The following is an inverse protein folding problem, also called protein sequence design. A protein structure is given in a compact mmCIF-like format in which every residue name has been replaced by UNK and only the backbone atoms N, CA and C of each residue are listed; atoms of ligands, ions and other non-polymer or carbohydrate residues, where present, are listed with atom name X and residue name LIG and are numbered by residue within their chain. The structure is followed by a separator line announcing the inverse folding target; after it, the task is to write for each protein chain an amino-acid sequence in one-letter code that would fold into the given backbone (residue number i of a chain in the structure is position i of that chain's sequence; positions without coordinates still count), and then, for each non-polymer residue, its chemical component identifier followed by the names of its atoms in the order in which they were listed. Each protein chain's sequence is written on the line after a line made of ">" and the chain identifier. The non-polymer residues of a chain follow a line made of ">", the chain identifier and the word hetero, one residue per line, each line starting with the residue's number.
data_IF_610695915924
#
_entry.id   IF_610695915924
#
_cell.length_a   1.000
_cell.length_b   1.000
_cell.length_c   1.000
_cell.angle_alpha   90.00
_cell.angle_beta   90.00
_cell.angle_gamma   90.00
#
_symmetry.space_group_name_H-M   'P 1'
#
loop_
_entity.id
_entity.type
_entity.pdbx_description
1 polymer ?
#
# COMPACT_ATOMS: atom_id res chain seq x y z
N UNK A 1 -16.19 -17.76 4.26
CA UNK A 1 -14.76 -16.94 3.82
C UNK A 1 -15.74 -16.05 2.75
N UNK A 2 -15.53 -14.62 2.65
CA UNK A 2 -15.19 -14.14 1.15
C UNK A 2 -13.99 -14.17 0.69
N UNK A 3 -14.04 -14.79 -0.54
CA UNK A 3 -12.63 -14.40 -1.16
C UNK A 3 -12.01 -13.04 -1.34
N UNK A 4 -10.87 -13.13 -1.49
CA UNK A 4 -10.35 -11.80 -2.09
C UNK A 4 -10.39 -11.85 -3.69
N UNK A 5 -10.81 -10.91 -4.06
CA UNK A 5 -10.76 -10.45 -5.76
C UNK A 5 -9.53 -10.58 -6.56
N UNK A 6 -9.67 -11.66 -7.53
CA UNK A 6 -8.87 -11.53 -8.61
C UNK A 6 -7.73 -10.03 -8.99
N UNK A 7 -8.74 -9.30 -8.88
CA UNK A 7 -8.30 -7.49 -9.29
C UNK A 7 -6.99 -6.92 -8.21
N UNK A 8 -7.41 -7.32 -6.79
CA UNK A 8 -6.67 -7.21 -5.92
C UNK A 8 -5.04 -8.06 -6.17
N UNK A 9 -5.16 -9.14 -6.49
CA UNK A 9 -4.14 -9.93 -6.82
C UNK A 9 -2.94 -8.89 -8.18
N UNK A 10 -3.81 -8.73 -9.09
CA UNK A 10 -3.53 -7.84 -10.04
C UNK A 10 -2.73 -6.19 -9.97
N UNK A 11 -3.64 -5.58 -9.03
CA UNK A 11 -2.75 -4.77 -8.77
C UNK A 11 -1.79 -3.98 -7.43
N UNK A 12 -2.03 -5.90 -6.71
CA UNK A 12 -0.95 -5.79 -5.72
C UNK A 12 0.50 -6.48 -6.66
N UNK A 13 0.37 -7.07 -7.22
CA UNK A 13 1.65 -7.09 -8.00
C UNK A 13 2.51 -6.73 -8.86
N UNK A 14 1.57 -5.51 -9.65
CA UNK A 14 1.96 -4.18 -10.06
C UNK A 14 2.79 -3.38 -8.62
N UNK A 15 1.92 -3.68 -7.52
CA UNK A 15 2.56 -2.52 -6.47
C UNK A 15 3.87 -3.02 -6.13
N UNK A 16 3.81 -4.27 -5.87
CA UNK A 16 5.61 -5.07 -5.13
C UNK A 16 6.66 -5.06 -6.50
N UNK A 17 5.92 -5.32 -7.24
CA UNK A 17 6.98 -5.69 -8.77
C UNK A 17 7.96 -4.67 -8.75
N UNK A 18 8.09 -3.80 -8.44
CA UNK A 18 9.17 -2.64 -8.30
C UNK A 18 9.87 -2.16 -6.86
N UNK A 19 9.15 -2.53 -5.42
CA UNK A 19 9.92 -2.60 -4.80
C UNK A 19 11.01 -3.76 -3.90
N UNK A 20 11.99 -2.84 -3.38
CA UNK A 20 12.99 -4.15 -3.18
C UNK A 20 13.58 -3.36 -1.33
N UNK A 21 14.71 -3.85 -1.38
CA UNK A 21 15.34 -3.74 0.24
C UNK A 21 16.36 -2.26 0.28
N UNK A 22 16.10 -1.68 -0.78
CA UNK A 22 16.90 -0.48 -0.81
C UNK A 22 15.45 0.44 -0.07
N UNK A 23 15.81 1.15 1.11
CA UNK A 23 14.40 2.14 1.47
C UNK A 23 14.69 3.12 0.68
N UNK A 24 15.23 3.88 0.40
CA UNK A 24 15.31 5.34 -0.50
C UNK A 24 14.68 4.92 -1.93
N UNK A 25 14.94 4.32 -2.46
CA UNK A 25 14.65 3.22 -3.88
C UNK A 25 13.42 3.44 -3.77
N UNK A 26 12.49 2.67 -2.93
CA UNK A 26 11.88 1.58 -2.51
C UNK A 26 10.08 2.59 -2.18
N UNK A 27 11.17 4.10 -1.47
CA UNK A 27 10.45 5.39 -0.33
C UNK A 27 9.72 6.24 -1.86
N UNK A 28 10.74 6.35 -2.91
CA UNK A 28 10.46 6.81 -4.25
C UNK A 28 9.50 6.00 -4.84
N UNK A 29 9.38 4.99 -5.17
CA UNK A 29 8.40 4.11 -5.36
C UNK A 29 6.91 4.09 -5.07
N UNK A 30 6.88 4.08 -4.00
CA UNK A 30 6.05 3.99 -2.70
C UNK A 30 5.14 5.64 -3.30
N UNK A 31 6.23 6.56 -2.98
CA UNK A 31 5.35 7.74 -3.62
C UNK A 31 4.47 7.93 -5.15
N UNK A 32 5.58 7.38 -6.23
CA UNK A 32 4.82 7.39 -7.31
C UNK A 32 3.74 6.23 -7.66
N UNK A 33 4.20 5.41 -6.52
CA UNK A 33 2.79 3.97 -6.77
C UNK A 33 1.21 4.37 -5.51
N UNK A 34 1.80 5.74 -4.94
CA UNK A 34 0.39 6.24 -4.03
C UNK A 34 -1.05 5.90 -4.58
N UNK A 35 -1.25 6.17 -5.65
CA UNK A 35 -2.35 6.17 -6.22
C UNK A 35 -3.65 4.65 -6.28
N UNK A 36 -2.46 3.85 -5.87
CA UNK A 36 -3.14 2.30 -5.54
C UNK A 36 -3.40 2.18 -4.63
N UNK A 37 -3.50 3.26 -2.92
CA UNK A 37 -3.82 2.95 -1.82
C UNK A 37 -5.42 3.66 -1.74
N UNK A 38 -5.73 4.37 -3.09
CA UNK A 38 -7.37 5.13 -3.26
C UNK A 38 -7.56 4.00 -4.04
N UNK A 39 -7.23 3.02 -4.58
CA UNK A 39 -7.78 2.39 -5.60
C UNK A 39 -8.12 0.92 -5.67
N UNK A 40 -7.34 0.62 -4.34
CA UNK A 40 -7.77 -0.77 -4.05
C UNK A 40 -8.27 -0.73 -2.53
N UNK A 41 -9.62 -1.23 -2.62
CA UNK A 41 -10.74 -1.27 -1.82
C UNK A 41 -10.64 -2.28 -0.85
N UNK A 42 -10.57 -2.45 0.42
CA UNK A 42 -10.44 -3.19 1.61
C UNK A 42 -11.48 -4.07 1.62
N UNK A 43 -12.77 -3.81 1.05
CA UNK A 43 -13.77 -4.85 0.81
C UNK A 43 -13.27 -5.80 -0.61
N UNK A 44 -12.26 -5.66 -0.97
CA UNK A 44 -12.23 -6.39 -2.21
C UNK A 44 -10.95 -7.74 -1.94
N UNK A 45 -10.93 -7.24 -0.34
CA UNK A 45 -9.63 -8.34 0.13
C UNK A 45 -10.85 -9.81 1.17
N UNK A 46 -9.96 -11.06 1.40
CA UNK A 46 -10.90 -11.99 2.09
C UNK A 46 -11.01 -11.18 3.49
N UNK A 47 -11.80 -11.40 4.26
CA UNK A 47 -12.54 -11.43 5.32
C UNK A 47 -11.29 -11.53 6.36
N UNK A 48 -10.23 -12.72 6.37
CA UNK A 48 -8.95 -12.51 6.80
C UNK A 48 -8.29 -11.30 6.82
N UNK A 49 -7.76 -11.12 5.55
CA UNK A 49 -7.04 -10.18 4.48
C UNK A 49 -6.75 -8.75 4.73
N UNK A 50 -8.54 -8.08 4.79
CA UNK A 50 -9.32 -6.95 4.80
C UNK A 50 -8.43 -6.37 5.79
N UNK A 51 -8.40 -6.33 7.51
CA UNK A 51 -8.20 -5.46 8.12
C UNK A 51 -6.64 -5.13 7.96
N UNK A 52 -6.05 -6.42 7.51
CA UNK A 52 -4.44 -5.74 6.97
C UNK A 52 -3.87 -5.00 6.47
N UNK A 53 -5.31 -4.97 5.07
CA UNK A 53 -5.18 -3.55 4.15
C UNK A 53 -5.29 -2.13 4.97
N UNK A 54 -6.41 -2.18 5.28
CA UNK A 54 -6.85 -0.99 6.04
C UNK A 54 -6.00 -0.59 7.18
N UNK A 55 -5.43 -1.42 7.89
CA UNK A 55 -4.22 -1.11 8.90
C UNK A 55 -3.13 -0.34 7.76
N UNK A 56 -2.79 -0.33 7.17
CA UNK A 56 -1.47 -0.11 5.76
C UNK A 56 -1.83 1.44 5.30
N UNK A 57 -3.52 1.00 5.05
CA UNK A 57 -3.92 2.50 4.44
C UNK A 57 -3.64 3.59 5.48
N UNK A 58 -4.88 2.94 6.65
CA UNK A 58 -4.68 4.06 7.83
C UNK A 58 -3.41 5.21 7.97
N UNK A 59 -2.40 3.95 8.37
CA UNK A 59 -1.08 4.11 8.53
C UNK A 59 -0.22 5.48 7.20
N UNK A 60 -0.23 5.00 6.17
CA UNK A 60 0.18 6.10 5.33
C UNK A 60 -0.95 6.67 5.16
N UNK A 61 -1.76 6.89 5.41
CA UNK A 61 -2.58 8.10 5.93
C UNK A 61 -2.57 9.38 6.85
N UNK A 62 -1.39 8.83 7.71
CA UNK A 62 -1.75 9.19 9.34
C UNK A 62 -1.40 10.86 9.48
N UNK A 63 -0.32 10.81 8.38
CA UNK A 63 0.77 12.44 8.59
C UNK A 63 -0.88 13.47 7.50
N UNK A 64 -1.48 13.35 7.08
CA UNK A 64 -2.56 13.99 6.36
C UNK A 64 -2.16 14.95 5.46
N UNK A 65 -2.97 15.31 4.52
CA UNK A 65 -2.60 16.31 3.51
C UNK A 65 -1.79 17.74 3.93
N UNK A 66 -0.77 17.68 2.86
CA UNK A 66 -0.42 19.19 2.81
C UNK A 66 -0.79 20.22 2.50
N UNK A 67 -1.40 21.16 2.65
CA UNK A 67 -2.07 22.76 2.25
C UNK A 67 -1.19 23.70 1.85
N UNK A 68 -0.78 24.50 1.21
CA UNK A 68 -0.14 25.48 1.01
C UNK A 68 -0.98 27.09 1.17
N UNK A 69 -0.01 27.84 1.15
CA UNK A 69 -1.03 29.25 1.81
C UNK A 69 -1.84 29.55 0.71
N UNK A 70 -1.95 29.40 -0.22
CA UNK A 70 -3.40 29.61 -1.58
C UNK A 70 -4.72 28.68 -1.09
N UNK A 71 -4.73 27.37 -0.44
CA UNK A 71 -5.37 26.30 0.19
C UNK A 71 -5.75 25.09 -1.22
N UNK A 72 -4.34 25.10 -2.10
CA UNK A 72 -4.00 23.99 -2.48
C UNK A 72 -3.17 23.04 -2.12
N UNK A 73 -3.26 21.39 -2.47
CA UNK A 73 -3.13 20.41 -1.91
C UNK A 73 -1.59 20.41 -2.58
N UNK A 74 -0.43 20.51 -1.74
CA UNK A 74 0.95 20.35 -2.13
C UNK A 74 1.48 18.91 -2.22
N UNK A 75 1.00 18.37 -1.23
CA UNK A 75 1.03 16.87 -1.05
C UNK A 75 0.03 16.02 -0.66
N UNK A 76 -0.84 14.64 -0.92
CA UNK A 76 -1.91 13.69 -0.73
C UNK A 76 -1.29 13.48 0.38
N UNK A 77 -2.68 12.80 1.22
CA UNK A 77 -1.85 12.17 2.56
C UNK A 77 -1.13 11.10 2.86
N UNK A 78 -1.22 10.06 1.25
CA UNK A 78 0.24 9.16 1.13
C UNK A 78 1.57 9.86 1.17
N UNK A 79 1.45 10.18 0.00
CA UNK A 79 2.47 10.47 -0.37
C UNK A 79 3.36 11.51 1.10
N UNK A 80 3.03 12.91 1.63
CA UNK A 80 3.02 13.41 2.49
C UNK A 80 3.87 12.30 3.87
N UNK A 81 2.93 11.14 4.02
CA UNK A 81 3.18 10.18 5.32
C UNK A 81 4.49 9.54 5.04
N UNK A 82 4.11 8.99 3.16
CA UNK A 82 5.93 8.30 3.04
C UNK A 82 6.86 9.09 2.80
N UNK A 83 6.83 10.91 2.66
CA UNK A 83 8.03 11.18 2.77
C UNK A 83 8.35 11.15 4.03
N UNK A 84 7.42 11.39 5.02
CA UNK A 84 7.91 11.61 6.40
C UNK A 84 9.01 10.46 6.87
N UNK A 85 8.30 9.00 6.26
CA UNK A 85 8.92 7.74 6.96
C UNK A 85 10.99 7.60 7.09
N UNK A 86 11.22 6.80 7.86
CA UNK A 86 12.36 7.27 8.45
C UNK A 86 12.29 5.58 7.55
N UNK A 87 13.89 5.42 7.40
CA UNK A 87 14.17 4.37 6.28
C UNK A 87 13.94 3.01 6.76
N UNK A 88 14.14 2.81 8.20
CA UNK A 88 13.35 1.38 8.72
C UNK A 88 11.99 1.23 8.67
N UNK A 89 11.40 2.66 8.88
CA UNK A 89 9.10 2.67 8.51
C UNK A 89 9.03 1.98 7.23
N UNK A 90 9.89 2.80 6.72
CA UNK A 90 9.55 2.85 4.91
C UNK A 90 9.96 0.81 4.96
N UNK A 91 10.67 0.45 4.88
CA UNK A 91 11.01 -0.84 4.56
C UNK A 91 10.17 -2.11 5.24
N UNK A 92 9.83 -1.50 7.02
CA UNK A 92 8.47 -2.36 7.58
C UNK A 92 7.60 -2.42 6.97
N UNK A 93 7.13 -0.70 5.97
CA UNK A 93 5.89 -0.91 5.09
C UNK A 93 6.14 -1.58 3.67
N UNK A 94 7.38 -1.73 2.92
CA UNK A 94 7.42 -2.29 2.05
C UNK A 94 7.35 -4.23 2.37
N UNK A 95 7.59 -4.76 3.24
CA UNK A 95 7.97 -6.18 4.05
C UNK A 95 6.47 -6.32 3.90
N UNK A 96 5.19 -5.25 4.86
CA UNK A 96 4.04 -5.51 5.16
C UNK A 96 3.57 -5.52 3.72
N UNK A 97 3.49 -5.10 2.70
CA UNK A 97 3.22 -5.25 1.57
C UNK A 97 3.24 -5.97 0.29
N UNK A 98 4.48 -6.50 0.60
CA UNK A 98 5.04 -7.78 0.32
C UNK A 98 4.19 -9.09 0.61
N UNK A 99 4.24 -8.86 2.10
CA UNK A 99 3.62 -10.34 2.78
C UNK A 99 2.42 -10.48 2.54
N UNK A 100 1.68 -9.07 2.68
CA UNK A 100 0.35 -8.97 2.13
C UNK A 100 0.05 -10.06 0.54
N UNK A 101 0.37 -9.18 -0.04
CA UNK A 101 0.76 -9.97 -1.68
C UNK A 101 0.84 -11.38 -1.64
N UNK A 102 1.73 -11.97 -0.97
CA UNK A 102 2.27 -13.32 -0.56
C UNK A 102 0.91 -14.04 -0.63
N UNK A 103 0.14 -13.60 0.69
CA UNK A 103 -1.02 -14.22 1.30
C UNK A 103 -2.15 -14.02 0.15
N UNK A 104 -2.39 -13.22 -0.62
CA UNK A 104 -3.31 -12.96 -1.50
C UNK A 104 -3.28 -13.96 -2.78
N UNK A 105 -2.06 -14.02 -3.11
CA UNK A 105 -1.22 -14.57 -4.34
C UNK A 105 -2.00 -16.27 -3.77
N UNK A 106 -0.98 -16.87 -2.27
CA UNK A 106 -1.65 -18.15 -1.81
C UNK A 106 -2.97 -18.38 -1.71
N UNK A 107 -3.89 -17.10 -1.42
CA UNK A 107 -5.55 -17.67 -1.27
C UNK A 107 -5.97 -17.43 -2.58
N UNK A 108 -5.22 -17.48 -3.50
CA UNK A 108 -5.80 -17.89 -5.19
C UNK A 108 -5.02 -18.80 -5.88
N UNK A 109 -3.99 -19.52 -5.10
CA UNK A 109 -3.23 -20.60 -6.12
C UNK A 109 -3.70 -21.88 -5.36
N UNK A 110 -4.42 -22.20 -4.57
CA UNK A 110 -5.63 -22.98 -4.14
C UNK A 110 -6.54 -23.38 -4.92
N UNK A 111 -6.75 -22.92 -6.24
CA UNK A 111 -7.93 -22.85 -6.74
C UNK A 111 -7.40 -23.77 -8.48
N UNK A 112 -6.32 -23.72 -8.66
CA UNK A 112 -5.86 -24.75 -9.90
C UNK A 112 -5.55 -25.90 -9.33
#
# INVERSE_FOLDING_TARGET
>A
MSKTNIFVYVELSKLVSNLNIHATVSKEILKQQAGYFNVIGSNYFSAELNPEWENIVLELKQAGKVIDNDGQVRANAFINTIDQMSQKDCLNMVFRITSLYEKVKSELAFYD
#
